data_IF_888064095761
#
_entry.id   IF_888064095761
#
_cell.length_a   1.000
_cell.length_b   1.000
_cell.length_c   1.000
_cell.angle_alpha   90.00
_cell.angle_beta   90.00
_cell.angle_gamma   90.00
#
_symmetry.space_group_name_H-M   'P 1'
#
loop_
_entity.id
_entity.type
_entity.pdbx_description
1 polymer ?
#
# COMPACT_ATOMS: atom_id res chain seq x y z
N UNK A 1 10.49 35.95 0.05
CA UNK A 1 11.95 35.27 0.57
C UNK A 1 11.70 35.25 1.86
N UNK A 2 10.76 34.47 2.37
CA UNK A 2 10.44 34.07 3.76
C UNK A 2 11.64 32.62 4.44
N UNK A 3 12.39 32.91 4.89
CA UNK A 3 13.50 32.17 5.17
C UNK A 3 12.70 31.31 6.29
N UNK A 4 11.99 30.26 6.46
CA UNK A 4 11.49 29.23 7.74
C UNK A 4 12.46 29.10 8.57
N UNK A 5 12.85 29.17 9.75
CA UNK A 5 13.85 28.76 10.28
C UNK A 5 14.28 27.40 10.31
N UNK A 6 15.40 27.33 10.11
CA UNK A 6 16.11 25.91 9.88
C UNK A 6 15.98 24.83 10.99
N UNK A 7 15.11 23.92 10.82
CA UNK A 7 14.91 22.89 11.74
C UNK A 7 15.65 22.06 11.83
N UNK A 8 16.98 22.55 11.75
CA UNK A 8 18.91 21.68 11.82
C UNK A 8 19.35 22.33 12.69
N UNK A 9 18.64 24.06 12.86
CA UNK A 9 19.97 24.68 13.16
C UNK A 9 19.84 23.99 14.59
N UNK A 10 21.69 24.17 15.06
CA UNK A 10 22.18 23.74 16.44
C UNK A 10 21.40 22.53 16.72
N UNK A 11 20.89 21.41 16.00
CA UNK A 11 20.63 20.07 16.33
C UNK A 11 21.90 18.97 15.99
N UNK A 12 22.08 18.47 16.81
CA UNK A 12 22.73 16.78 16.77
C UNK A 12 21.99 16.04 16.11
N UNK A 13 22.29 16.04 14.82
CA UNK A 13 22.05 14.44 13.92
C UNK A 13 22.77 13.76 13.51
N UNK A 14 22.19 12.09 13.53
CA UNK A 14 22.76 11.04 12.77
C UNK A 14 21.90 10.46 11.73
N UNK A 15 22.73 10.16 10.63
CA UNK A 15 22.28 9.54 9.75
C UNK A 15 22.28 7.70 10.14
N UNK A 16 21.23 6.82 10.06
CA UNK A 16 21.32 5.63 10.22
C UNK A 16 20.14 4.72 9.04
N UNK A 17 21.36 3.89 8.42
CA UNK A 17 20.83 2.97 7.40
C UNK A 17 21.48 3.89 5.81
N UNK A 18 21.86 3.61 5.31
CA UNK A 18 21.92 3.26 3.74
C UNK A 18 20.95 4.73 2.93
N UNK A 19 21.18 5.49 2.75
CA UNK A 19 20.43 6.86 1.55
C UNK A 19 20.82 7.01 0.19
N UNK A 20 19.57 6.41 0.26
CA UNK A 20 18.75 7.00 -1.54
C UNK A 20 19.20 8.29 -2.27
N UNK A 21 19.24 8.69 -1.76
CA UNK A 21 19.40 10.13 -2.67
C UNK A 21 20.70 11.05 -3.08
N UNK A 22 21.36 10.55 -1.40
CA UNK A 22 23.31 11.43 -1.68
C UNK A 22 23.84 10.43 -0.80
N UNK A 23 25.17 10.70 -1.00
CA UNK A 23 26.15 9.99 -0.66
C UNK A 23 26.34 10.46 1.14
N UNK A 24 26.72 9.26 2.17
CA UNK A 24 26.35 10.39 3.60
C UNK A 24 27.37 10.97 3.46
N UNK A 25 28.80 11.26 3.52
CA UNK A 25 29.41 12.70 3.08
C UNK A 25 28.62 14.24 2.68
N UNK A 26 27.95 13.58 1.64
CA UNK A 26 27.11 15.26 0.88
C UNK A 26 26.18 15.42 1.92
N UNK A 27 25.27 14.69 2.17
CA UNK A 27 24.15 14.36 3.19
C UNK A 27 25.15 15.08 5.05
N UNK A 28 26.07 15.03 4.84
CA UNK A 28 26.46 15.67 6.06
C UNK A 28 27.01 17.06 6.18
N UNK A 29 27.66 17.11 4.96
CA UNK A 29 28.16 18.34 4.15
C UNK A 29 26.61 19.07 4.68
N UNK A 30 25.65 19.09 3.79
CA UNK A 30 24.34 19.65 3.57
C UNK A 30 24.09 20.39 5.19
N UNK A 31 23.82 19.04 6.13
CA UNK A 31 23.42 19.69 7.09
C UNK A 31 24.19 20.62 7.62
N UNK A 32 25.63 20.96 7.71
CA UNK A 32 26.62 21.78 7.94
C UNK A 32 26.27 23.32 7.79
N UNK A 33 25.79 23.01 6.80
CA UNK A 33 25.52 24.02 5.50
C UNK A 33 23.54 24.45 5.89
N UNK A 34 23.62 24.15 6.60
CA UNK A 34 21.90 24.38 6.96
C UNK A 34 22.10 24.50 8.60
N UNK A 35 23.42 24.71 9.24
CA UNK A 35 23.35 24.76 10.49
C UNK A 35 23.07 23.82 11.59
N UNK A 36 23.18 22.32 10.82
CA UNK A 36 23.03 21.55 11.80
C UNK A 36 24.62 20.61 12.38
N UNK A 37 24.29 19.75 13.28
CA UNK A 37 25.57 19.30 13.50
C UNK A 37 25.39 17.56 13.49
N UNK A 38 25.97 17.08 12.29
CA UNK A 38 25.88 15.67 11.96
C UNK A 38 27.24 15.18 12.36
N UNK A 39 26.38 13.98 13.10
CA UNK A 39 27.23 13.08 13.92
C UNK A 39 27.83 11.47 13.24
N UNK A 40 28.72 11.75 13.14
CA UNK A 40 29.67 10.31 12.72
C UNK A 40 29.04 8.80 13.00
N UNK A 41 28.24 8.63 14.49
CA UNK A 41 28.03 7.81 15.56
C UNK A 41 27.01 8.45 16.31
N UNK A 42 25.66 7.31 16.31
CA UNK A 42 24.74 7.17 17.33
C UNK A 42 25.61 7.59 19.19
N UNK A 43 25.36 8.59 19.58
CA UNK A 43 25.94 8.89 21.03
C UNK A 43 24.25 8.80 21.74
N UNK A 44 24.17 9.36 23.12
CA UNK A 44 23.05 9.60 23.93
C UNK A 44 22.47 11.01 23.53
N UNK A 45 22.95 11.30 23.07
CA UNK A 45 22.97 12.83 22.47
C UNK A 45 22.00 13.72 21.29
N UNK A 46 21.29 12.65 20.79
CA UNK A 46 21.18 12.92 19.33
C UNK A 46 20.05 13.41 18.99
N UNK A 47 19.86 14.63 18.84
CA UNK A 47 18.02 15.29 18.63
C UNK A 47 17.75 14.82 17.43
N UNK A 48 18.24 14.61 16.16
CA UNK A 48 17.37 13.89 15.25
C UNK A 48 18.29 13.06 14.84
N UNK A 49 17.35 11.91 14.13
CA UNK A 49 17.39 10.63 13.71
C UNK A 49 16.82 10.65 12.93
N UNK A 50 17.97 10.66 11.78
CA UNK A 50 18.04 10.68 9.51
C UNK A 50 17.74 8.90 9.10
N UNK A 51 16.34 8.33 8.83
CA UNK A 51 16.66 6.92 8.25
C UNK A 51 16.52 7.27 7.15
N UNK A 52 17.77 6.19 6.03
CA UNK A 52 17.96 6.31 5.09
C UNK A 52 16.73 5.55 3.92
N UNK A 53 16.54 6.11 2.54
CA UNK A 53 15.43 5.48 1.98
C UNK A 53 15.69 4.16 1.93
N UNK A 54 16.85 3.19 1.26
CA UNK A 54 17.43 2.17 0.97
C UNK A 54 17.20 1.27 1.92
N UNK A 55 17.04 1.62 3.46
CA UNK A 55 17.12 0.45 4.15
C UNK A 55 15.02 0.18 5.02
N UNK A 56 14.65 0.63 3.71
CA UNK A 56 13.03 0.36 4.10
C UNK A 56 12.04 -0.60 2.73
N UNK A 57 11.51 -1.43 4.28
CA UNK A 57 11.50 -1.97 5.31
C UNK A 57 12.25 -2.46 5.66
N UNK A 58 13.23 -2.42 6.65
CA UNK A 58 13.90 -3.07 7.79
C UNK A 58 12.65 -3.65 8.43
N UNK A 59 12.55 -4.92 8.61
CA UNK A 59 11.72 -5.99 8.91
C UNK A 59 11.65 -5.74 10.69
N UNK A 60 12.41 -4.71 11.06
CA UNK A 60 12.58 -4.05 12.68
C UNK A 60 13.01 -2.59 12.34
N UNK A 61 12.42 -1.74 12.40
CA UNK A 61 13.50 -0.41 12.95
C UNK A 61 14.21 -0.54 14.01
N UNK A 62 13.71 -1.43 14.61
CA UNK A 62 14.28 -1.41 16.57
C UNK A 62 15.35 -2.35 16.34
N UNK A 63 15.69 -2.90 15.27
CA UNK A 63 16.98 -3.56 15.00
C UNK A 63 18.47 -2.51 14.47
N UNK A 64 18.06 -1.35 13.57
CA UNK A 64 18.58 -0.47 13.17
C UNK A 64 18.45 0.49 14.42
N UNK A 65 17.74 1.01 15.16
CA UNK A 65 17.87 2.06 15.77
C UNK A 65 18.71 1.20 17.51
N UNK A 66 19.90 1.73 17.89
CA UNK A 66 20.13 1.78 19.26
C UNK A 66 19.56 1.93 20.38
N UNK A 67 19.93 1.06 21.45
CA UNK A 67 18.79 1.56 22.59
C UNK A 67 18.71 2.89 23.06
N UNK A 68 19.89 3.91 23.42
CA UNK A 68 19.75 4.97 23.36
C UNK A 68 19.10 5.95 22.73
N UNK A 69 18.83 5.54 21.32
CA UNK A 69 18.01 6.23 20.35
C UNK A 69 16.60 6.63 20.62
N UNK A 70 16.04 4.35 21.36
CA UNK A 70 15.16 4.22 21.65
C UNK A 70 14.33 5.04 22.32
N UNK A 71 15.28 5.10 23.71
CA UNK A 71 15.00 5.50 25.13
C UNK A 71 14.24 7.29 24.68
N UNK A 72 15.38 7.93 23.92
CA UNK A 72 15.65 9.45 23.25
C UNK A 72 14.32 9.24 22.50
N UNK A 73 13.13 8.72 21.93
CA UNK A 73 12.49 8.69 21.39
C UNK A 73 11.60 8.46 22.18
N UNK A 74 11.04 7.81 23.38
CA UNK A 74 10.66 7.50 24.15
C UNK A 74 10.26 8.95 24.96
N UNK A 75 11.06 9.02 25.14
CA UNK A 75 11.67 10.45 26.56
C UNK A 75 11.38 12.04 25.30
N UNK A 76 10.83 11.88 24.44
CA UNK A 76 10.51 12.92 23.42
C UNK A 76 12.01 13.68 23.18
N UNK A 77 13.02 13.59 23.47
CA UNK A 77 14.33 14.21 23.22
C UNK A 77 14.42 14.15 21.49
N UNK A 78 14.34 12.76 21.27
CA UNK A 78 14.94 13.06 20.07
C UNK A 78 13.79 12.71 18.57
N UNK A 79 14.00 13.04 17.84
CA UNK A 79 13.21 13.35 16.95
C UNK A 79 13.37 12.36 15.42
N UNK A 80 12.46 11.45 14.94
CA UNK A 80 12.63 10.50 13.89
C UNK A 80 12.31 11.43 12.88
N UNK A 81 13.05 11.48 11.77
CA UNK A 81 13.01 11.92 10.12
C UNK A 81 13.45 11.10 9.28
N UNK A 82 12.42 11.06 8.40
CA UNK A 82 13.02 10.25 7.11
C UNK A 82 13.67 10.78 6.21
N UNK A 83 14.76 10.39 5.66
CA UNK A 83 15.24 10.74 4.56
C UNK A 83 15.30 11.51 3.76
N UNK A 84 13.72 11.30 2.77
CA UNK A 84 13.33 12.02 1.76
C UNK A 84 12.38 13.37 2.77
N UNK A 85 11.55 13.33 3.76
CA UNK A 85 11.42 14.59 4.29
C UNK A 85 12.09 15.73 4.61
N UNK A 86 13.84 14.98 5.53
CA UNK A 86 14.62 16.40 4.96
C UNK A 86 14.92 16.47 3.73
N UNK A 87 14.67 16.47 3.27
CA UNK A 87 15.37 16.71 1.30
C UNK A 87 14.35 17.30 0.78
N UNK A 88 13.05 17.37 1.12
CA UNK A 88 12.02 18.46 1.30
C UNK A 88 12.12 19.80 1.79
N UNK A 89 12.53 19.77 3.30
CA UNK A 89 12.47 20.33 4.41
C UNK A 89 13.48 21.59 4.05
N UNK A 90 14.97 21.03 3.28
CA UNK A 90 15.95 21.48 3.09
C UNK A 90 15.91 22.07 1.64
N UNK A 91 15.14 22.07 0.88
CA UNK A 91 14.72 22.42 -0.48
C UNK A 91 15.73 21.99 -1.52
N UNK A 92 16.36 20.83 -1.20
CA UNK A 92 17.28 20.33 -2.28
C UNK A 92 16.39 19.13 -3.35
N UNK A 93 15.33 18.63 -2.79
CA UNK A 93 14.03 18.14 -3.99
C UNK A 93 13.05 19.35 -3.64
N UNK A 94 12.56 19.24 -4.76
CA UNK A 94 11.56 20.70 -5.57
C UNK A 94 10.15 19.59 -5.19
N UNK A 95 9.23 20.19 -4.29
CA UNK A 95 8.04 19.51 -4.50
C UNK A 95 7.45 18.88 -5.63
N UNK A 96 7.62 19.51 -6.81
CA UNK A 96 7.61 19.21 -8.10
C UNK A 96 8.04 18.17 -8.78
N UNK A 97 9.28 17.76 -8.05
CA UNK A 97 10.61 16.93 -8.72
C UNK A 97 9.79 15.30 -7.68
N UNK A 98 9.47 15.52 -6.58
CA UNK A 98 9.39 14.45 -5.50
C UNK A 98 8.45 13.91 -5.51
N UNK A 99 7.30 14.17 -5.91
CA UNK A 99 5.92 13.77 -6.57
C UNK A 99 5.81 12.85 -7.83
N UNK A 100 7.11 12.25 -7.51
CA UNK A 100 6.55 10.99 -8.30
C UNK A 100 5.58 10.17 -7.99
N UNK A 101 4.32 10.11 -8.85
CA UNK A 101 2.82 9.06 -8.62
C UNK A 101 2.99 8.06 -8.97
N UNK A 102 2.74 6.83 -8.04
CA UNK A 102 2.44 5.67 -8.31
C UNK A 102 0.80 5.23 -8.99
N UNK A 103 0.63 4.66 -9.66
CA UNK A 103 -1.10 3.85 -10.12
C UNK A 103 -0.93 2.70 -9.37
N UNK A 104 -1.92 2.08 -8.69
CA UNK A 104 -2.31 1.24 -8.43
C UNK A 104 -1.59 0.04 -8.94
N UNK A 105 -1.53 -0.37 -10.40
CA UNK A 105 -0.87 -1.28 -10.49
C UNK A 105 1.28 -0.85 -10.48
N UNK A 106 1.51 -0.10 -10.45
CA UNK A 106 3.07 0.09 -9.67
C UNK A 106 3.35 -0.23 -8.29
N UNK A 107 2.59 0.18 -7.34
CA UNK A 107 2.30 -0.20 -6.20
C UNK A 107 2.36 -1.75 -5.90
N UNK A 108 1.52 -2.18 -6.33
CA UNK A 108 1.38 -3.49 -6.33
C UNK A 108 2.55 -4.16 -6.47
N UNK A 109 2.81 -4.02 -7.96
CA UNK A 109 4.44 -4.50 -8.29
C UNK A 109 5.50 -4.15 -7.24
N UNK A 110 5.70 -2.68 -6.75
CA UNK A 110 6.70 -2.67 -5.77
C UNK A 110 6.21 -3.34 -4.11
N UNK A 111 4.92 -3.35 -3.65
CA UNK A 111 5.13 -4.15 -2.56
C UNK A 111 4.90 -5.79 -2.46
N UNK A 112 4.75 -6.12 -4.17
CA UNK A 112 4.44 -7.35 -4.52
C UNK A 112 3.41 -8.35 -4.23
N UNK A 113 2.01 -7.83 -4.11
CA UNK A 113 1.18 -8.16 -3.43
C UNK A 113 -0.17 -7.54 -5.24
N UNK A 114 -0.91 -8.30 -5.29
CA UNK A 114 -2.10 -8.55 -6.25
C UNK A 114 -2.51 -6.68 -6.31
N UNK A 115 -2.60 -6.22 -7.63
CA UNK A 115 -3.34 -4.37 -7.65
C UNK A 115 -4.73 -4.48 -7.19
N UNK A 116 -5.46 -5.96 -6.88
CA UNK A 116 -7.12 -5.84 -6.31
C UNK A 116 -6.88 -5.13 -5.14
N UNK A 117 -6.01 -5.67 -4.34
CA UNK A 117 -5.51 -5.35 -2.67
C UNK A 117 -5.45 -4.22 -2.34
N UNK A 118 -4.58 -3.53 -3.58
CA UNK A 118 -4.30 -1.98 -3.17
C UNK A 118 -5.58 -1.19 -3.33
N UNK A 119 -6.42 -1.43 -4.70
CA UNK A 119 -7.62 -0.66 -4.80
C UNK A 119 -8.45 -0.99 -3.46
N UNK A 120 -8.70 -2.13 -3.15
CA UNK A 120 -9.70 -2.70 -2.05
C UNK A 120 -8.89 -1.25 -0.69
N UNK A 121 -8.08 -1.34 -0.54
CA UNK A 121 -7.37 -0.73 0.78
C UNK A 121 -7.66 0.85 0.68
N UNK A 122 -7.55 1.33 -0.78
CA UNK A 122 -7.36 2.78 -1.26
C UNK A 122 -9.00 3.17 -0.91
N UNK A 123 -10.43 1.85 -1.31
CA UNK A 123 -11.50 2.03 -1.14
C UNK A 123 -11.93 2.16 0.21
N UNK A 124 -10.97 0.96 1.21
CA UNK A 124 -11.60 1.10 2.12
C UNK A 124 -10.94 2.26 3.45
N UNK A 125 -10.11 2.87 3.08
CA UNK A 125 -9.35 4.08 3.50
C UNK A 125 -8.32 3.84 4.23
N UNK A 126 -7.94 2.48 3.84
CA UNK A 126 -6.01 2.68 4.18
C UNK A 126 -5.35 3.14 3.54
N UNK A 127 -5.34 3.10 2.34
CA UNK A 127 -4.28 3.55 1.67
C UNK A 127 -5.43 4.97 1.02
N UNK A 128 -4.43 6.22 1.15
CA UNK A 128 -5.30 7.72 0.74
C UNK A 128 -4.16 7.95 -0.77
N UNK A 129 -5.14 8.85 -1.79
CA UNK A 129 -4.30 8.81 -2.61
C UNK A 129 -3.81 10.35 -2.52
N UNK A 130 -2.90 10.58 -3.71
CA UNK A 130 -2.62 12.42 -3.42
C UNK A 130 -3.40 12.74 -4.69
N UNK A 131 -3.68 12.44 -6.07
CA UNK A 131 -4.44 12.68 -6.51
C UNK A 131 -5.58 11.59 -7.08
N UNK A 132 -6.84 12.09 -7.89
CA UNK A 132 -7.53 11.05 -8.39
C UNK A 132 -7.60 12.12 -10.03
N UNK A 133 -7.23 11.02 -11.20
CA UNK A 133 -7.69 11.11 -12.06
C UNK A 133 -8.25 10.38 -13.03
N UNK A 134 -9.54 11.07 -13.64
CA UNK A 134 -10.38 9.58 -14.27
C UNK A 134 -11.03 8.60 -13.29
N UNK A 135 -11.07 8.62 -11.77
CA UNK A 135 -11.31 7.51 -11.08
C UNK A 135 -9.68 6.59 -10.54
N UNK A 136 -8.76 7.04 -11.60
CA UNK A 136 -7.58 6.19 -10.83
C UNK A 136 -6.51 7.16 -9.82
N UNK A 137 -6.49 6.37 -8.88
CA UNK A 137 -5.99 7.18 -7.78
C UNK A 137 -4.68 6.83 -8.27
N UNK A 138 -3.22 7.92 -8.05
CA UNK A 138 -2.26 7.91 -7.97
C UNK A 138 -1.92 8.42 -6.36
N UNK A 139 -0.81 7.40 -6.27
CA UNK A 139 0.02 7.48 -4.86
C UNK A 139 1.23 8.12 -4.78
N UNK A 140 2.00 8.60 -3.76
CA UNK A 140 3.31 8.93 -3.32
C UNK A 140 3.59 8.04 -2.73
N UNK A 141 4.98 8.10 -2.54
CA UNK A 141 5.85 7.48 -1.89
C UNK A 141 5.44 6.62 -0.61
N UNK A 142 4.93 7.99 0.48
CA UNK A 142 4.66 7.16 1.59
C UNK A 142 3.22 6.27 1.50
N UNK A 143 2.54 6.33 0.13
CA UNK A 143 1.48 5.36 0.01
C UNK A 143 2.32 4.08 -0.09
N UNK A 144 3.14 3.75 -1.10
CA UNK A 144 3.72 2.44 -1.36
C UNK A 144 4.73 1.65 -0.02
N UNK A 145 4.89 2.75 0.97
CA UNK A 145 5.46 2.37 2.67
C UNK A 145 4.24 1.79 3.31
N UNK A 146 3.18 2.49 3.46
CA UNK A 146 2.08 1.92 4.04
C UNK A 146 1.41 0.92 3.46
N UNK A 147 1.19 0.97 2.22
CA UNK A 147 0.68 -0.46 1.50
C UNK A 147 1.96 -1.60 1.91
N UNK A 148 2.89 -1.44 1.74
CA UNK A 148 4.02 -2.70 2.82
C UNK A 148 3.94 -2.98 4.00
N UNK A 149 3.28 -1.97 4.70
CA UNK A 149 2.86 -2.37 5.91
C UNK A 149 1.90 -2.87 6.56
N UNK A 150 0.59 -2.35 5.32
CA UNK A 150 -0.38 -3.58 5.76
C UNK A 150 -0.03 -5.09 4.65
N UNK A 151 0.83 -5.38 4.18
CA UNK A 151 1.11 -6.54 2.97
C UNK A 151 1.73 -7.77 4.07
N UNK A 152 2.66 -6.71 5.24
CA UNK A 152 3.23 -7.23 6.38
C UNK A 152 2.35 -7.75 7.58
N UNK A 153 1.45 -7.04 7.68
CA UNK A 153 0.37 -7.22 8.89
C UNK A 153 -0.14 -8.86 8.65
N UNK A 154 -1.03 -7.77 6.99
CA UNK A 154 -2.14 -9.26 6.19
C UNK A 154 -1.14 -10.48 6.32
N UNK A 155 0.34 -10.38 6.17
CA UNK A 155 0.78 -11.99 5.88
C UNK A 155 1.21 -12.06 7.68
N UNK A 156 1.20 -11.72 8.43
CA UNK A 156 1.51 -12.00 10.06
C UNK A 156 0.09 -12.62 10.39
N UNK A 157 -1.36 -12.72 9.55
CA UNK A 157 -2.65 -12.79 10.20
C UNK A 157 -3.41 -11.87 10.35
N UNK A 158 -3.24 -10.79 10.18
CA UNK A 158 -4.16 -9.39 10.72
C UNK A 158 -5.36 -9.54 9.44
N UNK A 159 -6.28 -8.88 9.07
CA UNK A 159 -7.65 -9.16 8.30
C UNK A 159 -7.76 -7.45 7.97
N UNK A 160 -8.00 -7.50 6.69
CA UNK A 160 -7.92 -6.15 6.40
C UNK A 160 -9.11 -5.20 6.92
N UNK A 161 -10.19 -5.91 6.60
CA UNK A 161 -11.39 -4.91 7.70
C UNK A 161 -10.95 -5.25 9.08
N UNK A 162 -9.97 -5.96 10.15
CA UNK A 162 -10.09 -5.88 11.10
C UNK A 162 -9.27 -4.38 11.69
N UNK A 163 -7.82 -4.49 10.70
CA UNK A 163 -7.29 -3.64 10.40
C UNK A 163 -8.14 -2.21 10.20
N UNK A 164 -8.49 -1.78 9.90
CA UNK A 164 -9.75 -0.61 9.36
C UNK A 164 -10.40 -0.71 10.73
N UNK A 165 -11.50 -1.32 11.42
CA UNK A 165 -11.67 -1.17 12.73
C UNK A 165 -11.18 -0.39 13.51
N UNK A 166 -9.97 -1.45 13.88
CA UNK A 166 -8.82 -1.51 15.30
C UNK A 166 -8.07 0.42 14.98
N UNK A 167 -7.84 0.67 13.59
CA UNK A 167 -7.10 1.67 13.39
C UNK A 167 -8.28 3.03 13.73
N UNK A 168 -9.50 2.64 13.32
CA UNK A 168 -10.02 3.70 13.61
C UNK A 168 -10.82 3.88 15.70
N UNK A 169 -10.66 2.91 15.82
CA UNK A 169 -10.34 2.65 17.42
C UNK A 169 -9.25 3.12 18.15
N UNK A 170 -8.41 3.34 17.74
CA UNK A 170 -7.02 3.97 17.38
C UNK A 170 -6.96 5.69 17.20
N UNK A 171 -8.37 6.28 16.83
CA UNK A 171 -7.96 7.40 16.29
C UNK A 171 -8.23 8.40 17.29
N UNK A 172 -8.04 8.37 18.55
CA UNK A 172 -7.73 9.15 20.02
C UNK A 172 -6.22 9.11 20.25
N UNK A 173 -5.37 8.43 20.05
CA UNK A 173 -4.22 8.31 19.94
C UNK A 173 -3.44 8.33 18.05
N UNK A 174 -3.96 8.36 17.73
CA UNK A 174 -3.88 8.29 15.71
C UNK A 174 -3.95 10.01 15.14
N UNK A 175 -4.39 10.66 15.56
CA UNK A 175 -4.66 11.61 15.26
C UNK A 175 -3.58 12.18 14.19
N UNK A 176 -3.73 12.53 13.12
CA UNK A 176 -2.68 13.21 12.43
C UNK A 176 -1.39 12.18 12.20
N UNK A 177 -1.21 11.01 12.35
CA UNK A 177 0.19 10.47 12.48
C UNK A 177 0.01 9.45 11.14
N UNK A 178 1.08 9.00 10.68
CA UNK A 178 1.39 8.00 9.31
C UNK A 178 1.18 6.91 9.92
N UNK A 179 0.87 5.94 8.83
CA UNK A 179 0.33 4.17 9.71
C UNK A 179 2.35 3.90 9.84
N UNK A 180 3.33 4.67 9.31
CA UNK A 180 4.30 4.26 9.94
C UNK A 180 4.98 4.92 10.95
N UNK A 181 4.65 5.55 11.36
CA UNK A 181 4.89 6.31 12.60
C UNK A 181 4.38 5.32 13.74
N UNK A 182 3.26 4.45 13.94
CA UNK A 182 2.78 3.90 14.38
C UNK A 182 3.34 2.48 15.26
N UNK A 183 3.64 2.08 15.99
CA UNK A 183 4.68 1.21 16.79
C UNK A 183 3.56 -0.02 16.42
N UNK A 184 2.88 -0.73 15.74
CA UNK A 184 2.10 -1.80 16.07
C UNK A 184 2.43 -3.31 15.78
N UNK A 185 1.83 -3.86 16.20
CA UNK A 185 2.51 -5.33 16.34
C UNK A 185 1.14 -5.99 16.23
N UNK A 186 1.23 -7.16 15.35
CA UNK A 186 0.23 -8.12 15.08
C UNK A 186 0.08 -9.14 15.98
N UNK A 187 -0.97 -9.56 16.81
CA UNK A 187 -1.20 -10.71 17.06
C UNK A 187 -2.30 -11.40 16.78
N UNK A 188 -1.98 -12.54 15.90
CA UNK A 188 -2.95 -13.03 15.18
C UNK A 188 -3.78 -11.69 14.33
N UNK A 189 -5.34 -12.21 14.54
CA UNK A 189 -6.17 -11.37 14.10
C UNK A 189 -6.04 -9.09 14.42
N UNK A 190 -5.27 -9.42 15.74
CA UNK A 190 -5.55 -7.95 16.46
C UNK A 190 -4.50 -7.24 16.31
N UNK A 191 -4.25 -5.60 16.34
CA UNK A 191 -3.09 -4.97 16.25
C UNK A 191 -2.96 -4.63 18.02
N UNK A 192 -1.86 -4.37 18.32
CA UNK A 192 -1.54 -3.87 19.09
C UNK A 192 -0.55 -2.36 19.49
N UNK A 193 -0.81 -1.53 19.95
CA UNK A 193 -0.15 -0.54 19.92
C UNK A 193 1.18 -0.25 20.73
N UNK A 194 2.10 -0.68 20.37
CA UNK A 194 3.49 -0.28 21.84
C UNK A 194 3.60 0.97 21.70
N UNK A 195 3.10 1.23 22.95
CA UNK A 195 3.82 2.15 24.07
C UNK A 195 4.18 2.29 25.22
N UNK A 196 5.35 3.18 25.22
CA UNK A 196 5.91 3.47 26.62
C UNK A 196 6.31 1.89 27.08
N UNK A 197 6.98 0.85 26.35
CA UNK A 197 7.13 -0.65 26.41
C UNK A 197 5.99 -1.72 26.82
N UNK A 198 4.98 -1.71 26.79
CA UNK A 198 3.78 -1.75 26.61
C UNK A 198 2.89 -1.71 25.59
N UNK A 199 2.04 -3.39 25.54
CA UNK A 199 1.43 -3.08 24.47
C UNK A 199 -0.19 -2.93 24.46
N UNK A 200 -1.00 -2.21 23.89
CA UNK A 200 -2.14 -1.60 24.46
C UNK A 200 -3.06 -2.09 22.63
N UNK A 201 -4.13 -2.95 23.48
CA UNK A 201 -4.91 -3.00 22.66
C UNK A 201 -5.91 -1.80 22.10
N UNK A 202 -6.73 -1.57 21.27
CA UNK A 202 -7.60 -0.74 20.75
C UNK A 202 -8.99 -0.37 21.92
N UNK A 203 -9.19 -1.46 22.22
CA UNK A 203 -9.90 -1.09 23.60
C UNK A 203 -9.35 -0.23 24.58
N UNK A 204 -7.97 -0.42 24.95
CA UNK A 204 -7.33 0.32 25.86
C UNK A 204 -7.00 -0.81 26.74
N UNK A 205 -7.32 -2.21 26.41
CA UNK A 205 -6.69 -3.33 27.64
C UNK A 205 -4.90 -3.34 27.32
N UNK A 206 -4.61 -3.49 28.12
CA UNK A 206 -3.06 -3.96 28.07
C UNK A 206 -2.58 -5.45 28.01
N UNK A 207 -1.63 -5.78 27.46
CA UNK A 207 -1.11 -6.82 26.63
C UNK A 207 0.36 -7.09 27.25
N UNK A 208 0.63 -8.63 27.65
CA UNK A 208 2.06 -8.54 27.75
C UNK A 208 3.02 -9.00 26.53
N UNK A 209 3.90 -8.07 26.69
CA UNK A 209 5.05 -8.45 25.09
C UNK A 209 5.88 -9.77 25.46
N UNK A 210 5.47 -10.84 25.38
CA UNK A 210 5.71 -11.86 25.71
C UNK A 210 7.26 -12.30 24.67
N UNK A 211 7.43 -11.28 23.26
CA UNK A 211 8.12 -11.63 22.31
C UNK A 211 9.60 -11.12 23.12
N UNK A 212 9.58 -10.17 24.22
CA UNK A 212 10.78 -9.57 24.53
C UNK A 212 11.55 -9.99 25.62
N UNK A 213 12.42 -11.06 24.80
CA UNK A 213 13.89 -11.77 25.33
C UNK A 213 14.73 -10.65 25.60
N UNK A 214 14.45 -9.85 26.55
CA UNK A 214 15.06 -9.42 27.47
C UNK A 214 15.74 -10.53 29.02
N UNK A 215 17.12 -10.91 29.00
CA UNK A 215 17.54 -11.57 30.06
C UNK A 215 17.26 -11.17 30.99
N UNK A 216 15.96 -11.92 31.41
CA UNK A 216 15.78 -11.47 32.90
C UNK A 216 16.73 -13.09 33.78
N UNK A 217 17.34 -12.37 34.77
CA UNK A 217 18.11 -13.82 35.40
C UNK A 217 16.95 -14.62 36.02
N UNK A 218 18.00 -15.90 36.09
CA UNK A 218 17.01 -17.26 36.43
C UNK A 218 16.23 -16.81 37.72
N UNK A 219 15.18 -17.10 37.84
CA UNK A 219 13.90 -17.26 38.95
C UNK A 219 13.91 -18.86 38.70
N UNK A 220 13.91 -19.67 39.70
CA UNK A 220 13.73 -21.21 40.28
C UNK A 220 12.49 -21.35 39.79
N UNK A 221 12.58 -22.64 38.97
CA UNK A 221 11.63 -23.48 38.51
C UNK A 221 10.97 -24.00 40.35
N UNK A 222 10.10 -23.79 40.11
CA UNK A 222 8.55 -24.89 40.85
C UNK A 222 7.25 -24.15 41.08
N UNK A 223 6.47 -24.12 40.30
CA UNK A 223 4.60 -24.44 40.45
C UNK A 223 4.07 -24.69 39.00
N UNK A 224 3.70 -25.75 38.63
CA UNK A 224 3.31 -26.20 37.89
C UNK A 224 1.70 -26.14 38.15
N UNK A 225 1.38 -25.39 37.71
CA UNK A 225 -0.26 -25.15 37.32
C UNK A 225 -0.85 -25.65 35.94
N UNK A 226 -1.20 -26.75 35.84
CA UNK A 226 -1.93 -27.47 35.04
C UNK A 226 -3.56 -26.92 34.88
N UNK A 227 -4.20 -26.07 33.95
CA UNK A 227 -5.38 -25.48 33.87
C UNK A 227 -5.24 -25.99 32.01
N UNK A 228 -5.77 -27.24 32.03
CA UNK A 228 -6.22 -27.50 30.95
C UNK A 228 -8.11 -27.33 30.78
N UNK A 229 -8.24 -26.69 29.90
CA UNK A 229 -10.03 -26.36 30.54
C UNK A 229 -10.44 -25.95 28.88
N UNK A 230 -9.72 -27.79 27.99
CA UNK A 230 -10.67 -27.92 27.04
C UNK A 230 -12.24 -28.01 27.08
N UNK A 231 -12.64 -26.91 26.15
CA UNK A 231 -13.94 -26.72 26.25
C UNK A 231 -14.41 -26.94 24.33
N UNK A 232 -15.36 -28.35 24.85
CA UNK A 232 -15.77 -28.65 23.48
C UNK A 232 -16.37 -27.87 22.59
N UNK A 233 -15.95 -27.58 21.56
CA UNK A 233 -16.99 -26.98 20.38
C UNK A 233 -17.51 -28.21 19.88
N UNK A 234 -19.08 -27.71 19.79
CA UNK A 234 -20.02 -28.50 19.50
C UNK A 234 -19.88 -27.81 17.97
N UNK A 235 -20.22 -28.80 16.77
CA UNK A 235 -20.23 -28.23 15.84
C UNK A 235 -21.58 -28.78 15.52
N UNK A 236 -22.57 -27.75 15.77
CA UNK A 236 -24.19 -28.22 15.62
C UNK A 236 -24.03 -28.27 13.92
N UNK A 237 -24.15 -29.16 12.78
CA UNK A 237 -24.28 -29.38 11.43
C UNK A 237 -26.14 -29.47 11.54
N UNK A 238 -26.37 -28.18 11.62
CA UNK A 238 -28.05 -27.74 11.31
C UNK A 238 -28.38 -26.76 11.01
N UNK A 239 -27.90 -25.95 9.65
CA UNK A 239 -27.81 -24.84 9.33
C UNK A 239 -28.45 -24.61 7.48
N UNK A 240 -29.63 -25.26 7.43
CA UNK A 240 -30.33 -25.48 6.31
C UNK A 240 -31.37 -24.49 6.61
N UNK A 241 -32.09 -23.63 5.47
CA UNK A 241 -33.34 -22.73 5.73
C UNK A 241 -33.59 -21.31 6.53
N UNK A 242 -32.57 -20.95 7.64
CA UNK A 242 -32.69 -20.00 8.26
C UNK A 242 -32.22 -18.46 7.28
N UNK A 243 -31.66 -18.53 6.83
CA UNK A 243 -30.37 -17.76 6.01
C UNK A 243 -31.03 -16.68 4.44
N UNK A 244 -31.98 -17.58 4.36
CA UNK A 244 -32.78 -17.07 2.61
C UNK A 244 -33.84 -16.25 3.22
N UNK A 245 -34.27 -15.72 4.52
CA UNK A 245 -34.76 -14.77 4.63
C UNK A 245 -33.89 -13.32 5.77
N UNK A 246 -33.23 -13.64 6.08
CA UNK A 246 -32.06 -12.59 6.54
C UNK A 246 -31.81 -11.94 5.65
N UNK A 247 -31.03 -12.40 4.40
CA UNK A 247 -30.20 -12.01 3.58
C UNK A 247 -31.17 -10.56 2.65
N UNK A 248 -32.66 -10.85 2.53
CA UNK A 248 -33.82 -10.17 2.32
C UNK A 248 -33.86 -8.64 2.65
N UNK A 249 -33.42 -8.89 4.05
CA UNK A 249 -33.28 -6.85 4.74
C UNK A 249 -31.76 -6.20 4.74
N UNK A 250 -30.86 -7.11 3.99
CA UNK A 250 -29.47 -6.30 3.75
C UNK A 250 -29.52 -4.81 2.75
N UNK A 251 -28.47 -4.19 3.27
CA UNK A 251 -28.23 -3.39 2.10
C UNK A 251 -27.05 -3.06 1.45
N UNK A 252 -27.33 -2.23 0.22
CA UNK A 252 -26.35 -2.80 -0.72
C UNK A 252 -24.47 -2.75 -0.05
N UNK A 253 -24.21 -1.92 1.19
CA UNK A 253 -23.27 -1.91 2.17
C UNK A 253 -23.22 -2.83 2.05
N UNK A 254 -23.92 -3.49 3.29
CA UNK A 254 -23.65 -4.98 3.78
C UNK A 254 -23.13 -6.07 3.04
N UNK A 255 -23.94 -6.00 1.54
CA UNK A 255 -23.63 -7.42 0.80
C UNK A 255 -22.49 -6.41 -0.16
N UNK A 256 -21.99 -5.73 -0.06
CA UNK A 256 -20.81 -5.69 -0.42
C UNK A 256 -19.65 -5.61 0.22
N UNK A 257 -19.97 -5.56 1.80
CA UNK A 257 -18.76 -5.96 2.83
C UNK A 257 -18.88 -7.50 2.80
N UNK A 258 -19.74 -7.94 2.84
CA UNK A 258 -19.47 -9.63 2.74
C UNK A 258 -18.92 -9.85 1.67
N UNK A 259 -19.38 -9.53 -0.03
CA UNK A 259 -18.45 -9.92 -1.09
C UNK A 259 -16.86 -9.64 -0.85
N UNK A 260 -16.66 -8.55 -0.60
CA UNK A 260 -15.28 -8.20 0.02
C UNK A 260 -15.01 -8.95 0.66
N UNK A 261 -15.76 -9.13 1.96
CA UNK A 261 -14.87 -10.76 2.65
C UNK A 261 -14.78 -11.94 2.49
N UNK A 262 -15.58 -12.19 1.78
CA UNK A 262 -15.56 -13.69 0.57
C UNK A 262 -13.90 -13.62 -0.49
N UNK A 263 -14.13 -12.32 -1.07
CA UNK A 263 -12.89 -12.42 -1.91
C UNK A 263 -11.28 -11.85 -0.96
N UNK A 264 -11.50 -11.42 0.14
CA UNK A 264 -10.09 -12.00 1.08
C UNK A 264 -9.56 -13.55 1.61
N UNK A 265 -10.78 -14.05 1.44
CA UNK A 265 -11.44 -15.73 2.10
C UNK A 265 -10.96 -16.58 0.87
N UNK A 266 -10.57 -15.74 -0.51
CA UNK A 266 -10.19 -16.86 -2.06
C UNK A 266 -11.57 -17.09 -1.98
N UNK A 267 -12.91 -16.67 -1.36
CA UNK A 267 -13.59 -17.39 -2.28
C UNK A 267 -14.87 -16.55 -3.41
N UNK A 268 -13.97 -16.74 -4.48
CA UNK A 268 -13.93 -15.95 -5.26
C UNK A 268 -15.68 -16.44 -6.13
N UNK A 269 -16.07 -17.27 -6.10
CA UNK A 269 -17.39 -17.47 -6.93
C UNK A 269 -18.51 -17.01 -6.17
N UNK A 270 -18.86 -17.52 -4.75
CA UNK A 270 -18.90 -16.44 -4.02
C UNK A 270 -19.35 -15.06 -3.70
N UNK A 271 -18.10 -14.55 -3.60
CA UNK A 271 -18.13 -12.86 -4.01
C UNK A 271 -18.47 -12.49 -5.43
N UNK A 272 -18.50 -13.32 -6.45
CA UNK A 272 -19.28 -13.03 -7.82
C UNK A 272 -20.74 -13.39 -7.85
N UNK A 273 -21.09 -14.02 -6.74
CA UNK A 273 -22.76 -14.50 -6.22
C UNK A 273 -23.00 -12.84 -5.42
N UNK A 274 -22.48 -12.46 -4.63
CA UNK A 274 -22.96 -11.59 -4.26
C UNK A 274 -22.85 -9.99 -4.97
N UNK A 275 -21.97 -9.84 -5.89
CA UNK A 275 -21.71 -8.86 -6.89
C UNK A 275 -22.98 -9.13 -8.08
N UNK A 276 -23.80 -10.03 -7.96
CA UNK A 276 -24.45 -10.77 -9.20
C UNK A 276 -25.63 -10.54 -8.13
N UNK A 277 -26.28 -10.35 -7.46
CA UNK A 277 -26.97 -9.82 -6.68
C UNK A 277 -27.32 -8.43 -6.15
N UNK A 278 -26.38 -7.78 -6.16
CA UNK A 278 -26.43 -6.45 -6.17
C UNK A 278 -26.58 -5.77 -7.13
N UNK A 279 -25.97 -6.36 -8.35
CA UNK A 279 -26.80 -5.88 -10.03
C UNK A 279 -27.95 -6.27 -9.79
N UNK A 280 -28.74 -6.97 -9.84
CA UNK A 280 -30.11 -7.60 -9.57
C UNK A 280 -30.75 -6.39 -9.07
N UNK A 281 -30.23 -6.42 -7.44
CA UNK A 281 -31.70 -5.73 -6.70
C UNK A 281 -31.51 -4.14 -6.75
N UNK A 282 -29.98 -3.54 -7.46
CA UNK A 282 -29.71 -2.18 -7.07
C UNK A 282 -29.31 -1.67 -8.36
N UNK A 283 -28.99 -2.29 -9.56
CA UNK A 283 -28.84 -2.09 -10.67
C UNK A 283 -27.50 -2.42 -11.05
N UNK A 284 -26.81 -1.82 -12.15
CA UNK A 284 -25.79 -1.40 -12.88
C UNK A 284 -25.03 -0.63 -12.38
N UNK A 285 -23.75 -0.45 -11.90
CA UNK A 285 -22.96 1.17 -11.96
C UNK A 285 -21.47 0.48 -12.10
N UNK A 286 -20.76 1.51 -12.72
CA UNK A 286 -19.47 1.31 -13.42
C UNK A 286 -18.46 0.53 -12.82
N UNK A 287 -18.43 0.74 -11.07
CA UNK A 287 -17.98 0.23 -9.96
C UNK A 287 -18.15 -0.89 -9.85
N UNK A 288 -19.46 -1.58 -9.75
CA UNK A 288 -19.66 -2.70 -9.62
C UNK A 288 -19.48 -3.60 -10.66
N UNK A 289 -19.63 -2.92 -12.34
CA UNK A 289 -19.41 -4.02 -13.38
C UNK A 289 -17.92 -3.96 -12.68
N UNK A 290 -17.09 -2.83 -13.21
CA UNK A 290 -15.54 -3.10 -12.80
C UNK A 290 -15.09 -3.94 -11.56
N UNK A 291 -15.70 -4.46 -10.78
CA UNK A 291 -14.95 -4.92 -9.86
C UNK A 291 -15.34 -6.69 -10.20
N UNK A 292 -17.20 -7.11 -10.45
CA UNK A 292 -17.30 -7.91 -11.18
C UNK A 292 -16.25 -8.67 -12.20
N UNK A 293 -15.74 -7.69 -13.22
CA UNK A 293 -15.02 -8.34 -14.22
C UNK A 293 -13.35 -8.68 -13.89
N UNK A 294 -12.82 -7.68 -12.79
CA UNK A 294 -11.72 -8.11 -12.00
C UNK A 294 -11.82 -9.74 -11.14
N UNK A 295 -13.07 -10.04 -10.96
CA UNK A 295 -13.21 -11.28 -10.06
C UNK A 295 -13.63 -12.34 -10.96
N UNK A 296 -14.13 -12.05 -12.32
CA UNK A 296 -14.09 -13.03 -13.21
C UNK A 296 -13.07 -13.30 -14.04
N UNK A 297 -12.30 -12.15 -14.37
CA UNK A 297 -10.88 -12.43 -14.95
C UNK A 297 -9.97 -13.59 -14.14
N UNK A 298 -10.13 -13.48 -12.58
CA UNK A 298 -9.27 -14.17 -11.86
C UNK A 298 -9.95 -15.49 -11.67
N UNK A 299 -11.02 -15.85 -12.03
CA UNK A 299 -11.75 -17.27 -12.05
C UNK A 299 -11.29 -17.39 -13.56
N UNK A 300 -11.02 -17.12 -14.60
CA UNK A 300 -10.44 -17.18 -15.68
C UNK A 300 -11.92 -17.01 -16.64
N UNK A 301 -12.93 -17.09 -16.06
CA UNK A 301 -14.32 -16.01 -16.68
C UNK A 301 -13.32 -15.20 -18.33
N UNK A 302 -12.85 -15.25 -18.85
CA UNK A 302 -12.00 -13.97 -19.21
C UNK A 302 -13.20 -13.13 -20.40
N UNK A 303 -14.54 -14.28 -20.98
CA UNK A 303 -15.50 -13.61 -21.86
C UNK A 303 -16.40 -12.81 -21.29
N UNK A 304 -16.71 -13.59 -19.86
CA UNK A 304 -17.46 -12.30 -18.96
C UNK A 304 -16.90 -11.25 -18.29
N UNK A 305 -15.78 -11.42 -18.11
CA UNK A 305 -15.16 -10.27 -17.27
C UNK A 305 -14.98 -9.18 -18.41
N UNK A 306 -14.60 -9.42 -20.02
CA UNK A 306 -14.30 -8.70 -20.85
C UNK A 306 -15.76 -7.57 -21.08
N UNK A 307 -16.73 -8.58 -20.96
CA UNK A 307 -18.43 -7.83 -21.12
C UNK A 307 -18.33 -7.37 -20.05
N UNK A 308 -17.83 -7.17 -18.83
CA UNK A 308 -18.30 -6.48 -17.72
C UNK A 308 -17.40 -5.62 -17.54
N UNK A 309 -16.27 -5.09 -18.37
CA UNK A 309 -15.61 -4.06 -18.40
C UNK A 309 -15.85 -3.27 -19.50
N UNK A 310 -16.56 -3.71 -20.49
CA UNK A 310 -17.08 -2.73 -21.26
C UNK A 310 -18.69 -2.11 -20.76
N UNK A 311 -19.57 -3.03 -19.70
CA UNK A 311 -20.40 -2.14 -19.06
C UNK A 311 -20.39 -1.27 -18.34
N UNK A 312 -18.95 -1.14 -17.71
CA UNK A 312 -18.62 -0.28 -16.98
C UNK A 312 -18.30 0.86 -17.30
N UNK A 313 -17.29 1.00 -18.53
CA UNK A 313 -17.12 2.06 -19.86
C UNK A 313 -18.19 2.47 -20.43
N UNK A 314 -19.28 1.42 -20.64
CA UNK A 314 -20.44 2.57 -21.09
C UNK A 314 -21.18 2.96 -20.42
N UNK A 315 -21.34 2.99 -18.53
CA UNK A 315 -21.51 3.41 -17.72
C UNK A 315 -20.87 4.50 -17.62
N UNK A 316 -19.73 4.70 -17.42
CA UNK A 316 -18.87 5.48 -16.92
C UNK A 316 -17.43 5.74 -18.46
N UNK A 317 -17.64 6.49 -18.73
CA UNK A 317 -16.96 6.57 -20.24
C UNK A 317 -15.31 7.26 -19.35
N UNK A 318 -15.57 8.25 -18.39
CA UNK A 318 -14.11 8.60 -18.25
C UNK A 318 -13.11 7.49 -17.19
N UNK A 319 -13.65 6.48 -17.05
CA UNK A 319 -13.39 5.40 -16.44
C UNK A 319 -12.25 4.79 -16.69
N UNK A 320 -10.91 5.34 -17.24
CA UNK A 320 -9.86 4.83 -17.57
C UNK A 320 -9.82 3.68 -17.21
N UNK A 321 -9.42 3.38 -16.38
CA UNK A 321 -8.73 1.98 -15.43
C UNK A 321 -9.57 0.61 -15.76
N UNK A 322 -11.23 0.89 -16.36
CA UNK A 322 -11.99 0.24 -17.11
C UNK A 322 -11.32 -0.41 -18.44
N UNK A 323 -10.91 0.63 -18.95
CA UNK A 323 -10.42 1.11 -20.49
C UNK A 323 -8.97 -0.33 -20.15
N UNK A 324 -7.97 0.50 -19.40
CA UNK A 324 -7.01 -0.04 -19.18
C UNK A 324 -6.98 -1.66 -19.12
N UNK A 325 -7.78 -2.12 -18.02
CA UNK A 325 -7.75 -3.35 -18.01
C UNK A 325 -8.20 -4.27 -19.02
N UNK A 326 -8.97 -3.50 -20.04
CA UNK A 326 -9.85 -3.99 -21.13
C UNK A 326 -8.93 -4.46 -22.14
N UNK A 327 -8.09 -3.18 -22.44
CA UNK A 327 -7.00 -3.59 -23.34
C UNK A 327 -5.94 -4.82 -22.81
N UNK A 328 -5.57 -4.86 -21.71
CA UNK A 328 -4.84 -5.85 -21.18
C UNK A 328 -5.41 -7.20 -21.29
N UNK A 329 -7.12 -7.90 -21.25
CA UNK A 329 -7.76 -8.92 -21.19
C UNK A 329 -7.62 -9.20 -22.75
N UNK A 330 -7.52 -7.82 -23.55
CA UNK A 330 -7.84 -8.38 -24.76
C UNK A 330 -6.20 -8.55 -25.59
N UNK A 331 -4.88 -7.28 -25.28
CA UNK A 331 -4.44 -8.75 -25.32
C UNK A 331 -3.63 -9.98 -24.77
N UNK A 332 -3.64 -9.98 -23.90
CA UNK A 332 -3.56 -11.89 -23.55
C UNK A 332 -4.50 -12.86 -24.02
N UNK A 333 -5.47 -12.32 -24.61
CA UNK A 333 -6.25 -13.10 -25.39
C UNK A 333 -6.11 -13.06 -26.93
N UNK A 334 -5.08 -12.28 -27.69
CA UNK A 334 -4.59 -12.03 -28.68
C UNK A 334 -5.28 -11.26 -29.71
N UNK A 335 -5.92 -10.19 -29.35
CA UNK A 335 -6.70 -9.29 -29.49
C UNK A 335 -6.05 -8.46 -29.93
N UNK A 336 -4.22 -8.09 -30.23
CA UNK A 336 -4.12 -6.84 -30.15
C UNK A 336 -4.34 -5.93 -30.65
N UNK A 337 -5.12 -5.94 -31.83
CA UNK A 337 -5.28 -4.54 -32.33
C UNK A 337 -6.63 -4.11 -31.47
N UNK A 338 -7.13 -4.57 -31.10
CA UNK A 338 -8.45 -4.21 -30.30
C UNK A 338 -7.76 -3.80 -28.69
N UNK A 339 -6.77 -4.25 -28.41
CA UNK A 339 -6.13 -3.95 -27.11
C UNK A 339 -5.51 -2.17 -27.55
N UNK A 340 -5.21 -2.16 -28.65
CA UNK A 340 -4.23 -1.56 -29.18
C UNK A 340 -5.32 0.28 -29.33
N UNK A 341 -6.75 -0.03 -29.44
CA UNK A 341 -7.19 0.65 -29.56
C UNK A 341 -7.87 0.95 -28.52
N UNK A 342 -8.49 0.01 -27.11
CA UNK A 342 -8.94 0.33 -25.95
C UNK A 342 -8.07 1.20 -25.05
N UNK A 343 -6.48 0.97 -25.27
CA UNK A 343 -5.43 1.63 -24.84
C UNK A 343 -5.30 2.88 -25.20
N UNK A 344 -5.13 3.28 -26.64
CA UNK A 344 -5.39 4.52 -27.13
C UNK A 344 -6.69 5.40 -26.80
N UNK A 345 -8.12 4.78 -26.59
CA UNK A 345 -9.35 5.08 -26.08
C UNK A 345 -9.15 5.31 -24.62
N UNK A 346 -8.14 4.94 -23.88
CA UNK A 346 -7.55 5.37 -22.40
C UNK A 346 -6.86 6.68 -22.20
N UNK A 347 -5.83 6.75 -22.85
CA UNK A 347 -5.07 8.17 -23.12
C UNK A 347 -5.30 8.89 -23.83
N UNK A 348 -6.56 9.05 -25.02
CA UNK A 348 -7.24 10.29 -25.24
C UNK A 348 -8.03 11.06 -24.01
N UNK A 349 -8.11 10.12 -22.84
CA UNK A 349 -8.82 11.16 -21.24
C UNK A 349 -7.73 11.43 -20.68
N UNK A 350 -6.68 10.41 -20.46
CA UNK A 350 -5.33 10.79 -19.67
C UNK A 350 -4.18 10.29 -20.25
N UNK A 351 -3.48 11.48 -21.11
CA UNK A 351 -2.09 11.24 -21.40
C UNK A 351 -1.21 10.59 -20.37
N UNK A 352 -1.44 11.19 -19.46
CA UNK A 352 -0.29 11.15 -18.20
C UNK A 352 -0.36 9.82 -17.67
N UNK A 353 -1.29 8.87 -17.99
CA UNK A 353 -1.35 7.20 -17.36
C UNK A 353 -0.29 6.41 -18.02
N UNK A 354 0.84 6.25 -16.68
CA UNK A 354 2.35 5.37 -17.66
C UNK A 354 1.66 4.16 -17.89
N UNK A 355 0.87 3.37 -16.92
CA UNK A 355 0.83 1.63 -17.04
C UNK A 355 0.43 1.68 -18.34
N UNK A 356 -0.70 2.33 -19.17
CA UNK A 356 -1.48 2.79 -20.91
C UNK A 356 -0.36 2.71 -21.53
N UNK A 357 0.94 3.38 -21.24
CA UNK A 357 1.96 3.88 -22.41
C UNK A 357 2.71 2.68 -22.16
N UNK A 358 2.93 1.97 -21.30
CA UNK A 358 3.87 0.76 -21.19
C UNK A 358 3.07 -0.73 -22.14
N UNK A 359 1.57 -0.59 -21.43
CA UNK A 359 0.93 -1.93 -22.29
C UNK A 359 0.85 -1.86 -23.59
N UNK A 360 0.46 -0.38 -24.27
CA UNK A 360 0.58 0.69 -25.29
C UNK A 360 1.49 -0.16 -26.22
N UNK A 361 2.92 0.01 -25.66
CA UNK A 361 4.19 0.18 -25.93
C UNK A 361 4.56 -1.31 -26.57
N UNK A 362 4.08 -2.36 -25.93
CA UNK A 362 4.30 -4.16 -25.91
C UNK A 362 3.24 -4.55 -27.24
N UNK A 363 2.05 -3.76 -27.08
CA UNK A 363 1.21 -4.21 -27.93
C UNK A 363 2.06 -3.56 -29.44
N UNK A 364 1.99 -2.35 -29.93
CA UNK A 364 2.63 -2.25 -30.84
C UNK A 364 3.81 -2.93 -31.37
N UNK A 365 4.92 -3.18 -30.58
CA UNK A 365 6.17 -4.05 -30.70
C UNK A 365 5.84 -5.50 -31.03
N UNK A 366 4.49 -6.32 -30.82
CA UNK A 366 3.81 -7.32 -31.47
C UNK A 366 3.69 -7.05 -32.92
N UNK A 367 2.79 -5.88 -33.02
CA UNK A 367 2.25 -5.71 -34.33
C UNK A 367 3.12 -5.45 -35.09
N UNK A 368 4.46 -5.00 -34.97
CA UNK A 368 5.45 -4.46 -35.58
C UNK A 368 5.51 -3.12 -36.40
N UNK A 369 4.85 -2.26 -35.30
CA UNK A 369 4.93 -0.43 -35.11
C UNK A 369 5.88 -0.15 -34.46
N UNK A 370 6.60 -0.45 -34.43
CA UNK A 370 8.23 -0.12 -34.08
C UNK A 370 8.22 1.83 -33.86
N UNK A 371 7.83 2.25 -34.34
CA UNK A 371 8.09 3.71 -34.66
C UNK A 371 6.72 4.48 -33.27
N UNK A 372 5.88 3.78 -33.14
CA UNK A 372 4.82 4.30 -32.75
C UNK A 372 5.06 3.55 -30.49
N UNK A 373 5.88 2.21 -30.96
CA UNK A 373 6.09 1.59 -29.70
C UNK A 373 7.46 2.17 -29.12
N UNK A 374 8.10 3.18 -29.59
CA UNK A 374 9.23 3.57 -29.78
C UNK A 374 8.89 5.11 -28.68
N UNK A 375 7.62 5.76 -29.47
CA UNK A 375 7.28 6.76 -28.72
C UNK A 375 6.73 6.69 -27.11
N UNK A 376 5.59 5.02 -27.11
CA UNK A 376 5.16 4.93 -25.86
C UNK A 376 6.15 4.87 -24.96
N UNK A 377 7.19 4.20 -25.05
CA UNK A 377 8.28 3.63 -23.82
C UNK A 377 8.77 4.72 -23.63
N UNK A 378 9.29 5.61 -24.66
CA UNK A 378 10.06 7.03 -24.42
C UNK A 378 8.58 7.98 -22.91
N UNK A 379 7.80 7.62 -23.35
CA UNK A 379 6.95 8.31 -22.89
C UNK A 379 6.43 7.92 -21.44
N UNK A 380 6.54 6.40 -21.31
CA UNK A 380 6.39 5.84 -20.56
C UNK A 380 7.69 6.02 -19.26
N UNK A 381 8.54 6.44 -19.62
CA UNK A 381 10.00 6.31 -19.21
C UNK A 381 9.79 7.98 -18.38
N UNK A 382 9.39 9.18 -19.31
CA UNK A 382 9.03 10.47 -18.88
C UNK A 382 8.24 10.01 -17.80
N UNK A 383 6.69 10.07 -17.64
CA UNK A 383 6.13 9.78 -16.56
C UNK A 383 6.41 9.32 -15.54
N UNK A 384 7.00 8.18 -15.46
CA UNK A 384 7.51 6.84 -14.24
C UNK A 384 9.13 6.27 -14.77
N UNK A 385 9.69 7.06 -14.15
CA UNK A 385 11.34 6.72 -14.71
C UNK A 385 11.91 5.68 -13.60
N UNK A 386 10.91 5.64 -12.42
CA UNK A 386 11.58 4.48 -11.45
C UNK A 386 10.75 3.51 -11.01
N UNK A 387 10.03 3.55 -12.22
CA UNK A 387 8.41 2.03 -12.60
C UNK A 387 9.39 0.76 -12.10
N UNK A 388 9.12 -0.33 -11.51
CA UNK A 388 9.37 -1.22 -11.61
C UNK A 388 9.64 -2.14 -12.92
N UNK A 389 8.73 -1.48 -14.11
CA UNK A 389 9.28 -1.90 -15.01
C UNK A 389 10.08 -0.61 -16.33
N UNK A 390 10.34 -0.06 -15.83
CA UNK A 390 11.72 0.91 -16.34
C UNK A 390 12.77 0.15 -16.71
N UNK A 391 13.58 -0.70 -16.47
CA UNK A 391 14.05 -1.72 -16.84
C UNK A 391 13.85 -2.21 -18.23
N UNK A 392 12.72 -3.24 -18.61
CA UNK A 392 12.11 -3.17 -19.41
C UNK A 392 12.17 -2.44 -20.42
N UNK A 393 11.34 -1.36 -20.20
CA UNK A 393 11.60 -0.14 -21.24
C UNK A 393 12.72 0.21 -21.91
N UNK A 394 13.38 0.51 -20.70
CA UNK A 394 14.84 0.81 -21.40
C UNK A 394 16.08 -0.44 -22.64
N UNK A 395 15.28 -1.48 -22.08
CA UNK A 395 16.17 -2.76 -22.69
C UNK A 395 15.07 -2.82 -24.31
N UNK A 396 14.24 -2.47 -24.53
CA UNK A 396 13.12 -2.10 -25.53
C UNK A 396 13.71 -1.22 -26.64
N UNK A 397 14.13 0.22 -25.81
CA UNK A 397 14.48 1.19 -26.58
C UNK A 397 16.07 0.87 -27.16
N UNK A 398 17.07 -0.01 -26.07
CA UNK A 398 18.21 0.00 -26.17
C UNK A 398 18.56 -1.70 -27.83
N UNK A 399 17.23 -2.03 -28.29
CA UNK A 399 17.30 -2.96 -29.14
C UNK A 399 16.74 -2.50 -30.54
N UNK A 400 16.40 -0.77 -30.77
CA UNK A 400 15.96 -0.53 -31.82
C UNK A 400 17.04 0.33 -32.10
#
# INVERSE_FOLDING_TARGET
MNESPSILLGKRIVFVGKLGALSRKEAMQLVRDHGGIPLDRVTSDVDVVIIGADELPAEDLSALLSESIRQGLREGRTTLIHEHELWLQLGVVDESTSLQLYTPAMVAGLVKTPVRNIRRWYRMGLLTSAKVAHRLPYFQFVQVQNARQLVNWIGRGAHPSDIKRQLADFSTWVQNRSLMELDLVVDGRRLLLRHGGQLLGANGQLHLDFDRTESIGEFDSTSTLSVAATIPFQSDSHASDSNATEVQNWTRDEMLQAAEELEDEGRLEQSIGWYRIILARYGMTAEICFQLAELLYRTGDISAARERYYNAIELDEDFIEARANLGCVLAETGQTILAVAAFQGALSRDDGYPDVHYHLAKCLDEISDSEQAVRHWIRFLQLSPQSPWAEEALDRLGRV
#
